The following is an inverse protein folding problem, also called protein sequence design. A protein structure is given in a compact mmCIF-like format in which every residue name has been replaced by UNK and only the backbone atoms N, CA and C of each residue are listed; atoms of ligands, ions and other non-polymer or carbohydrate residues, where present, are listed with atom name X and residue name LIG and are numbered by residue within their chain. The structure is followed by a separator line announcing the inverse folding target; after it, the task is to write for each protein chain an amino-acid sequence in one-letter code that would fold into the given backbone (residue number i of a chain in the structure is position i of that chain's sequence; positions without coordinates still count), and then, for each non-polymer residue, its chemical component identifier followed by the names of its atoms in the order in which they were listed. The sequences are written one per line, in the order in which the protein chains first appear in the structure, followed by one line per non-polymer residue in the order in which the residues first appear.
data_IF_674805145459
#
_entry.id   IF_674805145459
#
_cell.length_a   1.000
_cell.length_b   1.000
_cell.length_c   1.000
_cell.angle_alpha   90.00
_cell.angle_beta   90.00
_cell.angle_gamma   90.00
#
_symmetry.space_group_name_H-M   'P 1'
#
loop_
_entity.id
_entity.type
_entity.pdbx_description
1 polymer ?
#
# COMPACT_ATOMS: atom_id res chain seq x y z
N UNK A 1 -16.61 -17.42 -19.29
CA UNK A 1 -17.17 -17.47 -18.07
C UNK A 1 -16.54 -16.24 -16.58
N UNK A 2 -15.44 -17.40 -16.00
CA UNK A 2 -14.72 -16.75 -14.94
C UNK A 2 -13.95 -15.29 -15.36
N UNK A 3 -13.36 -15.21 -16.58
CA UNK A 3 -12.58 -14.42 -16.65
C UNK A 3 -13.20 -12.79 -16.55
N UNK A 4 -14.92 -13.21 -17.77
CA UNK A 4 -15.90 -12.20 -17.73
C UNK A 4 -16.16 -11.43 -16.33
N UNK A 5 -16.33 -12.44 -15.48
CA UNK A 5 -16.94 -11.97 -14.12
C UNK A 5 -15.64 -11.16 -13.03
N UNK A 6 -14.15 -11.38 -13.51
CA UNK A 6 -13.58 -10.73 -13.23
C UNK A 6 -13.57 -9.25 -13.18
N UNK A 7 -12.98 -9.55 -14.78
CA UNK A 7 -13.58 -8.17 -15.71
C UNK A 7 -14.71 -7.15 -15.16
N UNK A 8 -15.82 -7.64 -14.95
CA UNK A 8 -17.01 -7.02 -14.45
C UNK A 8 -17.01 -6.55 -12.83
N UNK A 9 -16.39 -7.30 -12.14
CA UNK A 9 -15.94 -7.08 -10.75
C UNK A 9 -14.67 -6.25 -10.23
N UNK A 10 -13.74 -5.71 -11.20
CA UNK A 10 -12.53 -4.80 -11.17
C UNK A 10 -13.34 -3.61 -11.25
N UNK A 11 -14.72 -3.32 -12.36
CA UNK A 11 -14.96 -2.48 -12.38
C UNK A 11 -16.20 -1.99 -12.19
N UNK A 12 -16.62 -2.39 -10.93
CA UNK A 12 -17.82 -2.83 -10.31
C UNK A 12 -17.20 -1.80 -8.79
N UNK A 13 -17.87 -0.68 -9.43
CA UNK A 13 -17.83 0.79 -8.34
C UNK A 13 -18.50 0.76 -6.85
N UNK A 14 -19.32 -0.24 -6.83
CA UNK A 14 -19.81 -0.53 -5.71
C UNK A 14 -19.37 -2.05 -4.70
N UNK A 15 -18.82 -2.59 -5.65
CA UNK A 15 -17.76 -3.72 -4.70
C UNK A 15 -17.01 -2.88 -4.17
N UNK A 16 -16.55 -4.22 -3.17
CA UNK A 16 -15.61 -3.46 -1.99
C UNK A 16 -13.60 -3.74 -2.60
N UNK A 17 -13.36 -2.67 -1.86
CA UNK A 17 -12.23 -2.14 -2.35
C UNK A 17 -11.10 -3.20 -2.96
N UNK A 18 -11.03 -4.53 -1.80
CA UNK A 18 -10.23 -5.50 -1.55
C UNK A 18 -11.00 -6.37 -2.88
N UNK A 19 -11.77 -6.80 -3.15
CA UNK A 19 -12.60 -7.27 -4.09
C UNK A 19 -12.21 -6.97 -5.39
N UNK A 20 -12.67 -5.44 -5.64
CA UNK A 20 -11.87 -5.17 -7.23
C UNK A 20 -10.38 -5.18 -6.93
N UNK A 21 -9.63 -4.72 -5.78
CA UNK A 21 -7.90 -4.85 -6.27
C UNK A 21 -8.08 -6.86 -6.54
N UNK A 22 -8.52 -7.48 -5.59
CA UNK A 22 -8.16 -9.21 -6.37
C UNK A 22 -8.63 -9.12 -7.27
N UNK A 23 -9.96 -8.92 -7.73
CA UNK A 23 -10.54 -9.00 -9.51
C UNK A 23 -9.16 -8.60 -10.61
N UNK A 24 -8.75 -7.26 -10.25
CA UNK A 24 -7.72 -7.12 -11.14
C UNK A 24 -6.31 -7.52 -11.23
N UNK A 25 -6.06 -8.05 -10.12
CA UNK A 25 -4.71 -9.04 -9.85
C UNK A 25 -4.92 -10.35 -10.31
N UNK A 26 -6.07 -11.20 -9.91
CA UNK A 26 -6.19 -12.15 -10.84
C UNK A 26 -6.26 -12.15 -12.52
N UNK A 27 -6.68 -11.35 -12.81
CA UNK A 27 -6.62 -10.50 -14.26
C UNK A 27 -5.27 -10.59 -14.72
N UNK A 28 -4.29 -9.76 -14.01
CA UNK A 28 -3.12 -9.60 -14.04
C UNK A 28 -1.97 -11.12 -14.38
N UNK A 29 -2.62 -12.00 -12.99
CA UNK A 29 -1.76 -13.04 -13.20
C UNK A 29 -2.13 -13.84 -14.09
N UNK A 30 -3.48 -14.06 -14.85
CA UNK A 30 -3.73 -14.75 -16.14
C UNK A 30 -3.64 -13.79 -16.98
N UNK A 31 -2.59 -13.29 -16.66
CA UNK A 31 -2.13 -11.65 -17.95
C UNK A 31 -3.29 -11.21 -19.73
N UNK A 32 -4.24 -11.25 -18.77
CA UNK A 32 -5.27 -10.35 -19.77
C UNK A 32 -4.80 -9.11 -20.57
N UNK A 33 -4.89 -9.23 -21.68
CA UNK A 33 -4.29 -7.52 -22.41
C UNK A 33 -4.35 -6.07 -21.88
N UNK A 34 -5.94 -6.41 -20.81
CA UNK A 34 -6.41 -5.05 -20.21
C UNK A 34 -5.86 -4.92 -18.84
N UNK A 35 -5.31 -5.87 -18.60
CA UNK A 35 -4.86 -5.86 -16.99
C UNK A 35 -3.21 -5.32 -17.12
N UNK A 36 -2.84 -4.51 -16.80
CA UNK A 36 -1.57 -3.64 -16.65
C UNK A 36 -1.43 -3.28 -15.28
N UNK A 37 -0.21 -2.41 -15.14
CA UNK A 37 0.40 -1.46 -13.72
C UNK A 37 -0.27 -0.28 -13.79
N UNK A 38 -0.73 0.09 -15.24
CA UNK A 38 -1.28 1.46 -15.28
C UNK A 38 -2.92 1.33 -15.55
N UNK A 39 -3.49 -0.24 -15.79
CA UNK A 39 -4.82 -0.31 -15.37
C UNK A 39 -5.19 -0.10 -13.61
N UNK A 40 -3.98 -0.66 -12.91
CA UNK A 40 -3.81 -0.95 -11.48
C UNK A 40 -4.16 0.41 -10.95
N UNK A 41 -2.73 1.00 -11.24
CA UNK A 41 -2.77 2.82 -10.90
C UNK A 41 -3.48 3.24 -11.04
N UNK A 42 -4.52 3.69 -12.20
CA UNK A 42 -6.07 4.44 -12.68
C UNK A 42 -6.82 3.69 -11.71
N UNK A 43 -7.42 2.66 -11.78
CA UNK A 43 -8.29 1.83 -10.40
C UNK A 43 -7.43 2.62 -9.02
N UNK A 44 -6.37 2.33 -8.16
CA UNK A 44 -6.04 3.14 -7.45
C UNK A 44 -6.23 4.64 -6.97
N UNK A 45 -6.30 5.23 -8.35
CA UNK A 45 -6.72 6.79 -7.76
C UNK A 45 -7.87 7.58 -8.39
N UNK A 46 -8.44 6.54 -8.51
CA UNK A 46 -10.50 6.49 -8.29
C UNK A 46 -10.62 6.27 -7.26
N UNK A 47 -10.51 5.71 -5.94
CA UNK A 47 -10.73 5.52 -4.52
C UNK A 47 -9.84 6.37 -3.77
N UNK A 48 -10.99 6.59 -2.94
CA UNK A 48 -10.55 7.25 -1.64
C UNK A 48 -9.35 6.92 -1.02
N UNK A 49 -8.28 7.33 -0.19
CA UNK A 49 -7.53 6.81 0.45
C UNK A 49 -7.11 5.70 1.35
N UNK A 50 -7.82 5.75 1.63
CA UNK A 50 -8.76 4.85 2.65
C UNK A 50 -8.83 3.56 2.25
N UNK A 51 -9.74 3.69 1.15
CA UNK A 51 -10.08 2.24 0.23
C UNK A 51 -9.03 2.06 -1.05
N UNK A 52 -7.70 2.78 -1.02
CA UNK A 52 -6.77 2.39 -1.43
C UNK A 52 -5.55 1.17 -0.95
N UNK A 53 -5.41 1.27 0.40
CA UNK A 53 -4.85 -0.04 0.98
C UNK A 53 -5.40 -1.25 0.71
N UNK A 54 -6.86 -1.42 1.04
CA UNK A 54 -7.47 -2.26 0.96
C UNK A 54 -7.76 -2.92 -0.62
N UNK A 55 -7.53 -2.46 -1.61
CA UNK A 55 -7.88 -2.72 -3.18
C UNK A 55 -6.46 -3.01 -3.37
N UNK A 56 -5.30 -2.34 -2.58
CA UNK A 56 -3.57 -2.47 -3.16
C UNK A 56 -3.77 -4.19 -2.02
N UNK A 57 -4.48 -4.46 -1.42
CA UNK A 57 -4.28 -5.77 -0.32
C UNK A 57 -4.58 -6.93 -1.53
N UNK A 58 -5.56 -6.80 -1.77
CA UNK A 58 -6.73 -7.55 -3.01
C UNK A 58 -5.64 -7.59 -3.79
N UNK A 59 -4.58 -6.72 -4.69
CA UNK A 59 -4.22 -6.99 -5.90
C UNK A 59 -2.87 -7.42 -5.78
N UNK A 60 -2.50 -7.35 -4.49
CA UNK A 60 -0.60 -8.08 -4.15
C UNK A 60 -1.16 -9.25 -3.47
N UNK A 61 -2.34 -9.01 -2.78
CA UNK A 61 -2.34 -11.42 -3.06
C UNK A 61 -2.59 -12.24 -4.35
N UNK A 62 -2.71 -11.55 -5.44
CA UNK A 62 -3.14 -12.38 -6.70
C UNK A 62 -2.16 -11.98 -7.46
N UNK A 63 -1.70 -10.52 -7.35
CA UNK A 63 -0.64 -10.32 -8.66
C UNK A 63 0.91 -9.87 -8.07
N UNK A 64 1.34 -9.88 -6.12
CA UNK A 64 2.51 -9.83 -6.69
C UNK A 64 3.56 -9.92 -7.01
N UNK A 65 3.90 -10.92 -7.65
CA UNK A 65 5.23 -10.83 -8.32
C UNK A 65 5.19 -10.07 -9.80
N UNK A 66 4.25 -9.88 -10.86
CA UNK A 66 3.28 -8.72 -11.80
C UNK A 66 4.20 -7.95 -11.23
N UNK A 67 3.34 -6.70 -10.27
CA UNK A 67 3.59 -5.59 -9.94
C UNK A 67 4.82 -5.58 -9.50
N UNK A 68 5.71 -6.03 -8.39
CA UNK A 68 6.53 -6.23 -7.92
C UNK A 68 8.16 -6.18 -8.53
N UNK A 69 8.02 -6.63 -9.83
CA UNK A 69 8.40 -6.65 -11.55
C UNK A 69 8.42 -5.34 -12.25
N UNK A 70 7.15 -4.60 -11.79
CA UNK A 70 7.07 -3.50 -13.19
C UNK A 70 7.40 -2.25 -12.54
N UNK A 71 8.33 -1.60 -12.71
CA UNK A 71 8.95 -0.03 -12.68
C UNK A 71 8.10 0.85 -12.73
N UNK A 72 7.23 0.80 -13.72
CA UNK A 72 5.83 1.63 -14.08
C UNK A 72 5.31 1.52 -12.74
N UNK A 73 4.93 0.33 -12.09
CA UNK A 73 3.81 0.84 -11.04
C UNK A 73 4.73 1.40 -9.84
N UNK A 74 5.67 0.94 -9.68
CA UNK A 74 6.57 1.61 -8.14
C UNK A 74 6.49 3.30 -8.54
N UNK A 75 7.18 3.37 -9.88
CA UNK A 75 7.24 5.09 -10.25
C UNK A 75 5.64 5.86 -9.95
N UNK A 76 4.12 4.91 -10.54
CA UNK A 76 3.10 5.33 -10.47
C UNK A 76 2.78 5.69 -9.15
N UNK A 77 3.06 4.33 -8.25
CA UNK A 77 2.48 4.62 -6.75
C UNK A 77 3.11 5.28 -5.97
N UNK A 78 4.38 5.76 -6.35
CA UNK A 78 5.27 6.75 -5.07
C UNK A 78 4.12 8.15 -5.86
N UNK A 79 4.50 8.27 -6.43
CA UNK A 79 3.77 9.73 -6.90
C UNK A 79 2.02 9.61 -6.96
N UNK A 80 1.39 9.23 -6.68
CA UNK A 80 0.17 8.88 -6.11
C UNK A 80 0.39 9.03 -4.75
N UNK A 81 0.88 8.35 -3.84
CA UNK A 81 1.22 8.64 -2.23
C UNK A 81 1.77 9.93 -2.26
N UNK A 82 2.41 10.61 -3.05
CA UNK A 82 2.93 11.92 -2.86
C UNK A 82 1.89 13.10 -3.34
N UNK A 83 0.88 12.56 -3.65
CA UNK A 83 0.02 13.53 -4.06
C UNK A 83 -1.24 13.57 -2.76
N UNK A 84 -0.88 12.51 -1.73
CA UNK A 84 -2.29 12.43 -0.55
C UNK A 84 -1.69 13.42 0.03
N UNK A 85 -3.02 14.42 0.53
CA UNK A 85 -2.61 15.25 2.03
C UNK A 85 -1.66 14.85 3.14
N UNK A 86 -1.24 15.11 4.34
CA UNK A 86 -0.88 14.22 5.71
C UNK A 86 -1.52 13.39 6.25
N UNK A 87 -3.17 14.22 6.26
CA UNK A 87 -4.04 13.49 7.07
C UNK A 87 -4.45 12.32 6.12
N UNK A 88 -4.95 12.45 5.27
CA UNK A 88 -5.24 11.40 4.25
C UNK A 88 -4.20 9.98 4.31
N UNK A 89 -2.72 10.83 3.64
CA UNK A 89 -1.58 9.83 4.00
C UNK A 89 -1.65 8.70 5.36
N UNK A 90 -1.75 9.85 6.31
CA UNK A 90 -2.01 8.76 7.86
C UNK A 90 -2.95 8.32 8.28
N UNK A 91 -4.28 8.78 7.79
CA UNK A 91 -5.22 7.42 7.28
C UNK A 91 -5.44 6.02 6.61
N UNK A 92 -4.76 6.63 5.65
CA UNK A 92 -4.34 4.95 4.62
C UNK A 92 -3.58 4.18 5.00
N UNK A 93 -2.38 4.95 5.69
CA UNK A 93 -1.26 4.39 6.08
C UNK A 93 -1.60 2.59 7.09
N UNK A 94 -2.21 2.46 7.47
CA UNK A 94 -2.48 0.94 8.58
C UNK A 94 -2.29 0.24 7.53
N UNK A 95 -3.45 0.24 6.56
CA UNK A 95 -3.96 -0.62 5.54
C UNK A 95 -2.86 -0.99 3.93
N UNK A 96 -2.17 0.19 3.97
CA UNK A 96 -1.00 0.55 3.07
C UNK A 96 -0.05 -0.49 3.64
N UNK A 97 0.78 -0.33 4.79
CA UNK A 97 1.47 -1.14 5.73
C UNK A 97 0.84 -2.59 5.74
N UNK A 98 -0.01 -3.13 6.10
CA UNK A 98 -0.78 -4.16 6.33
C UNK A 98 -0.78 -4.70 4.64
N UNK A 99 -1.06 -4.46 3.33
CA UNK A 99 -0.97 -4.60 1.75
C UNK A 99 0.80 -4.95 1.85
N UNK A 100 1.48 -4.42 2.40
CA UNK A 100 2.35 -4.51 1.83
C UNK A 100 3.66 -5.94 3.12
N UNK A 101 2.86 -6.08 4.01
CA UNK A 101 3.51 -6.67 5.06
C UNK A 101 3.28 -8.07 4.46
N UNK A 102 2.32 -8.67 3.81
CA UNK A 102 2.15 -9.92 2.94
C UNK A 102 2.70 -10.02 1.49
N UNK A 103 4.02 -9.38 1.36
CA UNK A 103 4.49 -9.89 -0.22
C UNK A 103 5.63 -10.58 1.15
N UNK A 104 6.34 -11.41 -0.12
CA UNK A 104 6.98 -12.35 0.70
C UNK A 104 8.35 -12.19 0.46
N UNK A 105 9.50 -12.51 1.38
CA UNK A 105 10.74 -12.23 1.24
C UNK A 105 11.39 -11.80 -0.15
N UNK A 106 11.37 -12.46 -0.91
CA UNK A 106 11.61 -12.44 -2.53
C UNK A 106 10.96 -11.16 -2.77
N UNK A 107 9.91 -11.06 -3.27
CA UNK A 107 8.75 -9.54 -4.08
C UNK A 107 9.03 -8.84 -3.02
N UNK A 108 9.31 -8.85 -1.36
CA UNK A 108 9.81 -7.44 -0.85
C UNK A 108 11.64 -7.21 -1.71
N UNK A 109 11.87 -7.73 -1.46
CA UNK A 109 13.36 -7.12 -2.29
C UNK A 109 13.57 -6.54 -3.69
N UNK A 110 12.92 -7.27 -4.47
CA UNK A 110 12.67 -6.58 -5.36
C UNK A 110 11.86 -5.66 -5.41
N UNK A 111 11.20 -5.35 -5.00
CA UNK A 111 10.30 -3.94 -4.50
C UNK A 111 10.74 -2.88 -3.83
N UNK A 112 11.97 -3.46 -3.18
CA UNK A 112 12.97 -2.70 -2.35
C UNK A 112 14.17 -1.99 -3.58
N UNK A 113 14.80 -3.15 -4.43
CA UNK A 113 15.39 -2.70 -5.15
C UNK A 113 14.85 -1.13 -5.88
N UNK A 114 13.26 -1.38 -6.34
CA UNK A 114 12.94 -0.91 -7.59
C UNK A 114 12.47 0.64 -6.44
N UNK A 115 12.57 0.46 -5.79
CA UNK A 115 12.08 1.97 -4.72
C UNK A 115 13.38 2.68 -5.10
N UNK A 116 14.80 2.08 -4.68
CA UNK A 116 16.01 2.36 -4.61
C UNK A 116 16.10 3.41 -5.59
N UNK A 117 15.78 2.53 -7.00
CA UNK A 117 16.18 3.01 -8.38
C UNK A 117 14.98 3.87 -8.96
N UNK A 118 14.10 4.25 -8.32
CA UNK A 118 12.97 5.14 -8.77
C UNK A 118 13.50 6.54 -7.43
N UNK A 119 13.83 6.51 -6.82
CA UNK A 119 14.44 7.63 -6.13
C UNK A 119 16.21 8.07 -6.25
N UNK A 120 16.51 7.17 -7.21
CA UNK A 120 17.54 7.72 -7.71
C UNK A 120 18.87 7.04 -6.57
N UNK A 121 18.86 6.11 -5.68
CA UNK A 121 19.55 5.80 -4.91
C UNK A 121 19.85 4.26 -4.73
N UNK A 122 20.07 3.88 -6.35
CA UNK A 122 20.36 2.37 -7.04
C UNK A 122 21.89 2.08 -5.65
N UNK A 123 22.64 2.93 -5.58
CA UNK A 123 24.02 2.89 -4.96
C UNK A 123 24.14 2.15 -3.22
N UNK A 124 22.83 2.46 -2.97
CA UNK A 124 22.15 2.32 -1.42
C UNK A 124 22.14 0.14 -1.29
N UNK A 125 22.25 -0.09 -0.41
CA UNK A 125 21.89 -1.45 -0.07
C UNK A 125 20.44 -1.56 0.24
N UNK A 126 19.60 -2.33 0.23
CA UNK A 126 18.28 -2.54 0.03
C UNK A 126 18.18 -2.48 1.87
N UNK A 127 19.18 -2.64 2.68
CA UNK A 127 19.42 -2.57 4.26
C UNK A 127 19.14 -1.16 4.50
N UNK A 128 19.73 -0.60 4.12
CA UNK A 128 19.72 1.47 3.94
C UNK A 128 17.83 1.78 4.03
N UNK A 129 17.08 0.59 4.06
CA UNK A 129 15.52 1.40 3.70
C UNK A 129 14.71 0.76 4.98
N UNK A 130 15.59 -0.18 5.86
CA UNK A 130 15.37 -0.36 7.13
C UNK A 130 16.27 0.12 8.47
N UNK A 131 17.08 0.78 7.75
CA UNK A 131 17.89 1.68 8.74
C UNK A 131 16.89 2.17 9.43
N UNK A 132 17.19 2.12 11.10
CA UNK A 132 16.29 3.22 11.91
C UNK A 132 16.83 4.70 11.68
N UNK A 133 15.10 5.47 11.69
CA UNK A 133 15.62 6.79 11.57
C UNK A 133 16.35 6.95 12.77
N UNK A 134 17.48 8.16 12.63
CA UNK A 134 18.00 8.62 13.95
C UNK A 134 17.03 10.07 14.37
N UNK A 135 16.58 9.36 15.57
CA UNK A 135 15.33 9.86 16.44
C UNK A 135 16.11 10.29 17.82
N UNK A 136 16.24 11.49 18.08
CA UNK A 136 16.71 11.55 19.68
C UNK A 136 16.14 10.88 20.94
N UNK A 137 16.74 10.48 21.68
CA UNK A 137 15.84 9.73 22.49
C UNK A 137 14.39 10.43 23.36
N UNK A 138 14.96 11.77 23.06
CA UNK A 138 14.13 12.63 24.25
C UNK A 138 12.89 13.02 23.11
N UNK A 139 12.64 13.02 21.98
CA UNK A 139 11.83 12.86 20.97
C UNK A 139 11.23 11.36 21.04
N UNK A 140 11.40 10.80 21.36
CA UNK A 140 10.74 9.62 21.03
C UNK A 140 9.77 9.30 22.96
N UNK A 141 10.59 9.87 23.70
CA UNK A 141 9.67 9.85 24.55
C UNK A 141 8.92 10.97 24.78
N UNK A 142 9.09 11.97 24.19
CA UNK A 142 8.02 13.32 24.17
C UNK A 142 6.71 12.45 23.30
N UNK A 143 6.84 11.32 22.15
CA UNK A 143 5.85 11.44 20.99
C UNK A 143 5.39 9.98 22.02
N UNK A 144 5.98 9.38 22.78
CA UNK A 144 5.12 8.63 23.37
C UNK A 144 4.65 8.58 24.69
N UNK A 145 4.87 10.01 25.12
CA UNK A 145 4.34 11.17 25.73
C UNK A 145 2.68 11.61 25.56
N UNK A 146 2.44 11.86 24.38
CA UNK A 146 1.39 12.25 24.28
C UNK A 146 0.51 10.97 23.25
N UNK A 147 1.16 9.58 22.87
CA UNK A 147 0.39 8.81 22.85
C UNK A 147 -0.23 8.26 23.98
N UNK A 148 0.33 8.30 24.96
CA UNK A 148 -0.05 7.53 26.75
C UNK A 148 -1.13 8.62 27.10
N UNK A 149 -0.83 9.86 26.51
CA UNK A 149 -1.89 10.89 27.49
C UNK A 149 -3.53 10.74 25.99
N UNK A 150 -3.02 10.77 24.70
CA UNK A 150 -4.46 10.12 23.95
C UNK A 150 -5.11 9.24 24.60
N UNK A 151 -4.43 8.05 24.48
CA UNK A 151 -5.18 6.97 25.37
C UNK A 151 -5.63 6.86 26.68
N UNK A 152 -5.19 7.87 27.76
CA UNK A 152 -5.56 7.54 28.81
C UNK A 152 -7.26 9.11 28.82
N UNK A 153 -6.82 10.05 27.65
CA UNK A 153 -8.30 10.58 27.68
C UNK A 153 -8.90 9.82 26.63
N UNK A 154 -9.09 9.25 25.64
CA UNK A 154 -9.85 7.98 25.32
C UNK A 154 -10.37 6.64 26.29
N UNK A 155 -9.99 6.88 26.78
CA UNK A 155 -10.63 5.23 27.95
C UNK A 155 -11.18 6.38 29.02
N UNK A 156 -10.56 7.53 29.58
CA UNK A 156 -12.03 8.27 30.12
C UNK A 156 -13.22 8.67 29.27
N UNK A 157 -13.16 8.68 28.09
CA UNK A 157 -14.27 8.73 27.17
C UNK A 157 -15.37 7.87 27.07
N UNK A 158 -14.56 6.56 27.67
CA UNK A 158 -15.38 4.93 27.04
C UNK A 158 -15.01 4.28 25.80
N UNK A 159 -14.34 5.43 24.89
CA UNK A 159 -14.12 5.17 23.42
C UNK A 159 -13.01 3.50 23.84
N UNK A 160 -12.04 3.69 24.54
CA UNK A 160 -10.88 2.42 24.47
C UNK A 160 -10.96 1.59 25.38
N UNK A 161 -10.93 0.30 25.20
CA UNK A 161 -10.45 -0.17 26.64
C UNK A 161 -9.38 -1.30 26.12
N UNK A 162 -8.54 -1.66 26.57
CA UNK A 162 -7.51 -2.49 27.15
C UNK A 162 -7.87 -4.34 27.68
#
# INVERSE_FOLDING_TARGET
AAVALLERRSQAIHAPALDRGAALGALMRLEHPNASAEAALTMLAQLSPAQSGEALHGLLALARHQLACQPAFIAGFSSHLNQLSEADFINALPDLRAAMAWLPPRERGTLAHQVLEHYQLAQLPVSALQMPLHCPPQAIAHHQQLEQQALASLQNWGVFHV
#
